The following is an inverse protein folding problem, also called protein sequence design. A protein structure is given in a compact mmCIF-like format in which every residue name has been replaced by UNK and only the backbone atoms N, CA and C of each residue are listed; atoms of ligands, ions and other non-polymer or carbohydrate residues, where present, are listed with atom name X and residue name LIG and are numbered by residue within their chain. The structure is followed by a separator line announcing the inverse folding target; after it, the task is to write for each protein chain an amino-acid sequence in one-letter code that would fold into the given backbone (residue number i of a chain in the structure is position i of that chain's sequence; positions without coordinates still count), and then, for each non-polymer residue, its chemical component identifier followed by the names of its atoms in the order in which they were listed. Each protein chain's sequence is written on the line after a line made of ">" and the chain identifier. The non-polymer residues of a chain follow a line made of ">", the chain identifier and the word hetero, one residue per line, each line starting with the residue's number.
data_IF_452625691894
#
_entry.id   IF_452625691894
#
_cell.length_a   1.000
_cell.length_b   1.000
_cell.length_c   1.000
_cell.angle_alpha   90.00
_cell.angle_beta   90.00
_cell.angle_gamma   90.00
#
_symmetry.space_group_name_H-M   'P 1'
#
loop_
_entity.id
_entity.type
_entity.pdbx_description
1 polymer ?
#
# COMPACT_ATOMS: atom_id res chain seq x y z
N UNK A 1 16.85 -22.01 -6.69
CA UNK A 1 16.68 -20.81 -5.93
C UNK A 1 17.01 -21.16 -4.57
N UNK A 2 17.54 -20.13 -3.84
CA UNK A 2 17.84 -20.34 -2.16
C UNK A 2 16.49 -19.81 -1.46
N UNK A 3 15.28 -20.26 -1.33
CA UNK A 3 14.61 -20.29 -0.11
C UNK A 3 14.91 -19.40 1.22
N UNK A 4 14.04 -18.30 1.34
CA UNK A 4 14.39 -17.33 2.30
C UNK A 4 12.99 -17.91 3.33
N UNK A 5 13.03 -17.94 4.78
CA UNK A 5 11.89 -18.56 5.66
C UNK A 5 11.91 -17.38 6.77
N UNK A 6 12.58 -16.60 7.34
CA UNK A 6 12.49 -15.54 7.72
C UNK A 6 12.20 -14.18 7.12
N UNK A 7 11.22 -13.15 7.76
CA UNK A 7 11.42 -11.45 7.26
C UNK A 7 12.65 -11.10 7.47
N UNK A 8 13.15 -11.15 8.41
CA UNK A 8 14.47 -10.50 8.42
C UNK A 8 15.39 -10.78 7.35
N UNK A 9 15.71 -11.99 7.11
CA UNK A 9 16.38 -12.51 5.85
C UNK A 9 15.86 -11.78 4.58
N UNK A 10 14.37 -11.45 4.30
CA UNK A 10 14.15 -10.54 3.24
C UNK A 10 14.98 -9.30 3.17
N UNK A 11 14.54 -8.65 4.72
CA UNK A 11 14.82 -7.70 4.60
C UNK A 11 16.15 -6.69 4.29
N UNK A 12 17.21 -7.95 5.08
CA UNK A 12 18.35 -7.77 4.98
C UNK A 12 19.02 -8.53 3.27
N UNK A 13 18.99 -9.14 2.77
CA UNK A 13 18.97 -9.30 1.31
C UNK A 13 18.00 -8.05 0.31
N UNK A 14 17.69 -7.84 0.93
CA UNK A 14 16.58 -6.53 -0.46
C UNK A 14 17.45 -5.09 0.35
N UNK A 15 18.13 -5.29 1.10
CA UNK A 15 18.93 -4.22 1.72
C UNK A 15 17.79 -2.99 2.46
N UNK A 16 16.76 -3.51 3.00
CA UNK A 16 16.01 -2.45 3.44
C UNK A 16 14.76 -2.20 2.53
N UNK A 17 14.46 -2.83 1.43
CA UNK A 17 13.63 -2.15 0.01
C UNK A 17 12.01 -2.43 0.89
N UNK A 18 11.48 -1.38 1.25
CA UNK A 18 10.19 -1.50 1.89
C UNK A 18 8.84 -2.30 1.00
N UNK A 19 9.26 -2.24 -0.47
CA UNK A 19 8.28 -2.65 -0.94
C UNK A 19 8.47 -4.08 -0.76
N UNK A 20 10.05 -5.09 -0.52
CA UNK A 20 10.05 -6.55 -0.14
C UNK A 20 9.78 -6.40 0.94
N UNK A 21 9.80 -5.81 1.75
CA UNK A 21 9.67 -5.73 3.35
C UNK A 21 7.85 -5.90 3.38
N UNK A 22 7.19 -4.97 2.82
CA UNK A 22 5.73 -5.30 2.72
C UNK A 22 5.29 -6.53 2.33
N UNK A 23 5.51 -6.31 1.17
CA UNK A 23 5.70 -8.28 0.46
C UNK A 23 5.58 -9.31 1.27
N UNK A 24 6.57 -9.41 2.00
CA UNK A 24 7.08 -10.10 3.32
C UNK A 24 5.99 -10.73 4.15
N UNK A 25 5.51 -9.74 4.32
CA UNK A 25 4.38 -9.49 5.31
C UNK A 25 4.50 -10.47 6.72
N UNK A 26 5.71 -10.20 7.17
CA UNK A 26 6.52 -10.59 8.51
C UNK A 26 5.69 -9.77 9.86
N UNK A 27 5.84 -10.99 10.67
CA UNK A 27 5.20 -10.31 11.98
C UNK A 27 5.83 -10.60 13.53
N UNK A 28 5.17 -10.22 14.89
CA UNK A 28 6.06 -10.24 15.80
C UNK A 28 7.15 -11.66 15.46
N UNK A 29 6.70 -12.71 15.23
CA UNK A 29 6.80 -14.15 15.07
C UNK A 29 8.62 -14.19 14.48
N UNK A 30 8.83 -13.20 13.29
CA UNK A 30 9.95 -13.01 12.51
C UNK A 30 10.37 -13.99 10.92
N UNK A 31 8.56 -14.56 11.24
CA UNK A 31 8.80 -15.32 9.87
C UNK A 31 8.11 -14.71 9.04
N UNK A 32 7.80 -15.50 7.17
CA UNK A 32 7.12 -14.70 6.52
C UNK A 32 5.69 -14.88 6.88
N UNK A 33 4.77 -14.14 6.28
CA UNK A 33 3.18 -13.66 6.31
C UNK A 33 2.67 -15.07 6.07
N UNK A 34 1.25 -16.03 6.47
CA UNK A 34 1.03 -16.58 5.95
C UNK A 34 0.68 -16.93 4.43
N UNK A 35 1.31 -18.33 4.46
CA UNK A 35 1.41 -18.39 2.66
C UNK A 35 2.70 -17.79 2.25
N UNK A 36 2.82 -16.76 2.35
CA UNK A 36 4.14 -15.87 1.50
C UNK A 36 5.36 -17.00 1.25
N UNK A 37 6.32 -16.57 0.08
CA UNK A 37 6.89 -17.45 -0.48
C UNK A 37 8.63 -16.24 -0.52
N UNK A 38 9.50 -16.56 0.15
CA UNK A 38 10.63 -15.69 -0.63
C UNK A 38 11.69 -16.42 -1.14
N UNK A 39 12.41 -15.97 -2.04
CA UNK A 39 13.33 -16.62 -2.99
C UNK A 39 14.66 -15.70 -3.38
N UNK A 40 16.07 -16.36 -3.29
CA UNK A 40 16.92 -15.11 -3.65
C UNK A 40 17.66 -16.02 -4.41
N UNK A 41 18.13 -15.34 -5.70
CA UNK A 41 18.93 -16.18 -6.92
C UNK A 41 19.87 -15.40 -6.98
N UNK A 42 21.19 -15.63 -7.42
CA UNK A 42 21.99 -14.63 -7.69
C UNK A 42 22.22 -12.73 -7.02
N UNK A 43 21.82 -12.03 -7.91
CA UNK A 43 21.65 -10.42 -7.24
C UNK A 43 20.16 -10.33 -7.00
N UNK A 44 19.10 -11.21 -7.68
CA UNK A 44 17.30 -11.53 -7.75
C UNK A 44 16.99 -11.61 -6.45
N UNK A 45 15.53 -10.78 -5.70
CA UNK A 45 15.02 -11.22 -4.63
C UNK A 45 13.93 -11.26 -5.26
N UNK A 46 12.80 -12.09 -4.73
CA UNK A 46 11.83 -12.52 -4.81
C UNK A 46 10.50 -12.97 -3.93
N UNK A 47 9.53 -11.66 -4.02
CA UNK A 47 8.45 -12.62 -2.64
C UNK A 47 6.87 -12.44 -3.11
N UNK A 48 6.65 -13.96 -2.98
CA UNK A 48 4.85 -14.10 -3.61
C UNK A 48 4.05 -14.06 -2.14
N UNK A 49 3.25 -13.52 -2.57
CA UNK A 49 1.97 -13.40 -1.34
C UNK A 49 1.11 -13.34 -1.84
N UNK A 50 -0.10 -14.23 -1.31
CA UNK A 50 -1.29 -14.59 -1.91
C UNK A 50 -1.96 -13.74 -1.09
N UNK A 51 -3.28 -12.98 -1.72
CA UNK A 51 -3.96 -12.41 -1.39
C UNK A 51 -3.89 -10.59 -1.28
N UNK A 52 -2.51 -10.81 -0.66
CA UNK A 52 -2.07 -9.51 -0.46
C UNK A 52 -2.34 -7.57 -1.42
N UNK A 53 -3.22 -7.01 -0.85
CA UNK A 53 -4.20 -5.85 -1.44
C UNK A 53 -5.01 -6.73 -2.52
N UNK A 54 -5.81 -7.75 -1.83
CA UNK A 54 -6.48 -8.80 -2.48
C UNK A 54 -6.38 -9.03 -3.59
N UNK A 55 -5.14 -9.01 -4.27
CA UNK A 55 -4.71 -10.22 -5.05
C UNK A 55 -3.47 -11.25 -4.98
N UNK A 56 -3.12 -11.94 -5.48
CA UNK A 56 -1.95 -12.77 -5.33
C UNK A 56 -0.60 -11.64 -6.18
N UNK A 57 0.28 -11.47 -5.63
CA UNK A 57 1.30 -10.74 -5.71
C UNK A 57 2.73 -11.38 -5.33
N UNK A 58 3.95 -10.81 -6.61
CA UNK A 58 4.99 -11.15 -6.67
C UNK A 58 5.59 -9.72 -6.88
N UNK A 59 6.34 -9.45 -5.47
CA UNK A 59 7.54 -8.20 -5.33
C UNK A 59 9.13 -8.80 -6.21
N UNK A 60 9.96 -8.04 -6.94
CA UNK A 60 10.91 -8.49 -7.39
C UNK A 60 11.73 -7.13 -7.30
N UNK A 61 13.05 -7.17 -7.00
CA UNK A 61 14.04 -6.00 -6.77
C UNK A 61 15.25 -7.06 -7.41
N UNK A 62 16.39 -6.46 -7.81
CA UNK A 62 17.87 -6.47 -7.72
C UNK A 62 18.78 -5.69 -6.72
N UNK A 63 19.79 -6.60 -6.07
CA UNK A 63 20.47 -6.01 -5.99
C UNK A 63 21.59 -5.24 -6.17
N UNK A 64 22.16 -3.98 -6.00
CA UNK A 64 22.73 -2.91 -6.78
C UNK A 64 23.88 -3.71 -7.58
N UNK A 65 24.14 -3.30 -8.75
CA UNK A 65 25.14 -3.91 -9.66
C UNK A 65 24.48 -5.79 -10.21
N UNK A 66 23.09 -5.63 -9.92
CA UNK A 66 22.68 -6.96 -10.43
C UNK A 66 22.57 -6.89 -11.89
N UNK A 67 22.22 -8.80 -12.43
CA UNK A 67 21.85 -8.68 -13.43
C UNK A 67 20.48 -9.30 -14.45
N UNK A 68 19.45 -8.50 -15.02
CA UNK A 68 18.08 -8.66 -15.43
C UNK A 68 18.03 -10.42 -15.97
N UNK A 69 18.93 -11.32 -15.60
CA UNK A 69 18.68 -12.10 -16.34
C UNK A 69 18.66 -13.31 -14.82
N UNK A 70 19.00 -12.76 -13.83
CA UNK A 70 19.02 -13.62 -12.54
C UNK A 70 17.30 -13.17 -12.12
N UNK A 71 16.86 -12.11 -12.02
CA UNK A 71 15.68 -11.62 -12.31
C UNK A 71 14.52 -12.36 -13.26
N UNK A 72 14.71 -12.86 -14.41
CA UNK A 72 14.14 -13.29 -15.41
C UNK A 72 14.18 -14.65 -15.17
N UNK A 73 14.79 -15.22 -14.57
CA UNK A 73 15.20 -16.70 -13.63
C UNK A 73 14.32 -16.98 -12.70
N UNK A 74 14.15 -16.20 -11.76
CA UNK A 74 14.28 -16.06 -10.13
C UNK A 74 12.37 -15.97 -10.84
N UNK A 75 11.90 -14.66 -11.50
CA UNK A 75 10.46 -14.51 -11.60
C UNK A 75 9.82 -15.94 -12.19
N UNK A 76 10.41 -16.55 -13.54
CA UNK A 76 9.94 -17.82 -14.07
C UNK A 76 9.87 -18.66 -13.12
N UNK A 77 10.59 -18.91 -12.30
CA UNK A 77 11.00 -19.98 -11.01
C UNK A 77 10.37 -20.12 -10.06
N UNK A 78 9.49 -19.22 -9.23
CA UNK A 78 9.07 -18.99 -8.47
C UNK A 78 7.35 -18.98 -9.28
N UNK A 79 7.37 -18.19 -10.21
CA UNK A 79 5.83 -18.37 -10.94
C UNK A 79 5.62 -20.56 -11.22
N UNK A 80 6.36 -20.66 -11.70
CA UNK A 80 6.57 -22.80 -11.68
C UNK A 80 6.03 -23.37 -10.36
N UNK A 81 6.22 -22.33 -9.37
CA UNK A 81 5.85 -22.67 -8.04
C UNK A 81 4.53 -22.46 -7.28
N UNK A 82 4.65 -21.21 -7.47
CA UNK A 82 3.05 -20.75 -7.03
C UNK A 82 2.27 -20.26 -7.84
N UNK A 83 2.37 -20.36 -9.29
CA UNK A 83 1.15 -20.51 -10.68
C UNK A 83 1.30 -18.94 -10.88
N UNK A 84 0.43 -18.94 -11.63
CA UNK A 84 0.50 -18.00 -12.75
C UNK A 84 -0.66 -16.99 -12.56
N UNK A 85 -1.31 -17.10 -11.74
CA UNK A 85 -2.22 -16.09 -11.02
C UNK A 85 -1.46 -15.10 -10.28
N UNK A 86 0.14 -14.90 -9.52
CA UNK A 86 0.20 -13.94 -8.95
C UNK A 86 0.86 -13.04 -10.27
N UNK A 87 0.65 -11.87 -9.70
CA UNK A 87 1.01 -10.70 -10.69
C UNK A 87 2.61 -9.82 -9.62
N UNK A 88 3.85 -10.17 -11.09
CA UNK A 88 5.03 -9.41 -10.51
C UNK A 88 4.90 -7.88 -10.68
N UNK A 89 5.20 -7.43 -9.39
CA UNK A 89 5.63 -5.97 -9.16
C UNK A 89 7.05 -5.25 -8.78
N UNK A 90 7.41 -4.43 -9.40
CA UNK A 90 8.87 -4.22 -9.06
C UNK A 90 9.32 -2.93 -9.73
N UNK A 91 10.71 -1.84 -9.67
CA UNK A 91 10.83 -0.92 -10.58
C UNK A 91 10.56 -1.21 -11.82
N UNK A 92 10.23 -0.44 -12.44
CA UNK A 92 9.71 -0.03 -13.52
C UNK A 92 10.52 -0.48 -14.91
N UNK A 93 11.73 -0.60 -14.66
CA UNK A 93 12.92 -0.59 -15.67
C UNK A 93 13.06 -1.96 -15.31
N UNK A 94 13.15 -2.70 -14.24
CA UNK A 94 13.63 -4.20 -14.12
C UNK A 94 12.07 -4.83 -14.60
N UNK A 95 11.16 -4.62 -14.41
CA UNK A 95 9.81 -4.92 -14.96
C UNK A 95 9.89 -4.84 -15.91
N UNK A 96 9.89 -4.26 -16.85
CA UNK A 96 9.74 -3.84 -18.27
C UNK A 96 11.07 -5.21 -19.17
N UNK A 97 11.73 -5.06 -18.55
CA UNK A 97 13.07 -6.10 -18.91
C UNK A 97 12.76 -7.42 -18.55
N UNK A 98 12.39 -7.84 -17.69
CA UNK A 98 12.13 -9.12 -17.07
C UNK A 98 11.04 -9.32 -18.14
N UNK A 99 9.84 -9.00 -18.14
CA UNK A 99 8.80 -9.27 -19.26
C UNK A 99 9.04 -9.16 -20.79
N UNK A 100 10.10 -8.98 -20.95
CA UNK A 100 11.18 -9.08 -22.09
C UNK A 100 11.68 -10.17 -22.31
N UNK A 101 11.89 -10.74 -21.25
CA UNK A 101 12.34 -12.21 -21.21
C UNK A 101 12.07 -13.27 -20.93
N UNK A 102 10.90 -12.83 -20.29
CA UNK A 102 9.72 -14.32 -19.66
C UNK A 102 8.64 -14.27 -20.71
N UNK A 103 8.61 -15.12 -21.09
CA UNK A 103 7.60 -15.98 -22.45
C UNK A 103 6.35 -15.66 -21.40
N UNK A 104 5.49 -15.12 -22.52
CA UNK A 104 3.71 -14.96 -22.25
C UNK A 104 3.47 -13.76 -20.97
N UNK A 105 4.31 -13.34 -20.54
CA UNK A 105 4.27 -11.95 -19.13
C UNK A 105 3.86 -10.60 -20.81
N UNK A 106 2.81 -10.13 -19.45
CA UNK A 106 2.34 -8.58 -20.30
C UNK A 106 2.58 -7.51 -19.09
N UNK A 107 2.85 -6.39 -19.46
CA UNK A 107 2.96 -5.09 -18.62
C UNK A 107 1.32 -4.98 -18.54
N UNK A 108 1.29 -4.42 -16.98
CA UNK A 108 -0.11 -4.29 -16.70
C UNK A 108 -0.21 -2.42 -16.60
N UNK A 109 0.51 -1.80 -15.48
CA UNK A 109 0.60 -0.25 -14.71
C UNK A 109 1.29 -0.16 -14.50
N UNK A 110 1.89 1.31 -14.54
CA UNK A 110 3.14 1.60 -14.21
C UNK A 110 2.58 2.79 -12.77
N UNK A 111 3.05 2.37 -11.80
CA UNK A 111 2.71 3.18 -10.23
C UNK A 111 4.06 3.76 -9.65
N UNK A 112 3.42 4.48 -8.24
CA UNK A 112 4.42 4.97 -7.64
C UNK A 112 4.41 4.04 -6.58
N UNK A 113 5.41 3.50 -5.84
CA UNK A 113 5.70 3.19 -4.35
C UNK A 113 5.99 4.42 -3.86
N UNK A 114 5.32 4.93 -3.01
CA UNK A 114 5.75 6.07 -1.95
C UNK A 114 5.96 5.59 -0.71
N UNK A 115 7.27 6.06 -0.06
CA UNK A 115 7.69 6.04 1.35
C UNK A 115 7.87 7.23 1.99
N UNK A 116 7.94 7.14 3.31
CA UNK A 116 8.57 7.69 4.34
C UNK A 116 9.27 6.86 5.79
N UNK A 117 10.14 7.28 6.26
CA UNK A 117 10.36 6.94 8.01
C UNK A 117 10.55 8.07 8.96
N UNK A 118 10.20 9.04 8.74
CA UNK A 118 10.02 10.48 9.32
C UNK A 118 8.30 10.79 9.27
N UNK A 119 8.02 11.48 10.53
CA UNK A 119 6.63 12.12 10.69
C UNK A 119 6.36 13.07 9.55
N UNK A 120 4.78 13.34 8.62
CA UNK A 120 4.47 13.96 8.30
C UNK A 120 4.59 16.20 8.98
N UNK A 121 5.74 16.40 7.98
CA UNK A 121 5.52 17.84 8.56
C UNK A 121 4.11 18.15 8.57
N UNK A 122 4.65 19.67 10.01
CA UNK A 122 2.61 20.04 9.95
C UNK A 122 2.48 20.75 8.76
N UNK A 123 1.13 20.63 8.62
CA UNK A 123 0.24 21.82 7.77
C UNK A 123 1.05 23.14 7.74
N UNK A 124 1.22 23.99 6.25
CA UNK A 124 2.01 24.86 6.46
C UNK A 124 1.04 26.22 7.01
N UNK A 125 -0.04 26.12 7.40
CA UNK A 125 -0.82 27.41 7.47
C UNK A 125 -1.39 27.07 8.74
N UNK A 126 -0.64 27.84 9.57
CA UNK A 126 -1.42 27.37 11.47
C UNK A 126 -2.16 28.58 12.07
N UNK A 127 -2.92 29.42 10.87
CA UNK A 127 -3.97 30.32 11.10
C UNK A 127 -5.27 29.70 11.55
N UNK A 128 -5.29 28.38 10.93
CA UNK A 128 -6.76 27.50 10.31
C UNK A 128 -7.03 26.83 11.70
N UNK A 129 -8.35 26.20 12.06
CA UNK A 129 -8.81 25.62 12.62
C UNK A 129 -8.45 24.46 11.90
N UNK A 130 -7.70 23.45 12.56
CA UNK A 130 -7.35 22.26 11.68
C UNK A 130 -8.94 21.02 11.93
N UNK A 131 -8.90 20.39 10.80
CA UNK A 131 -9.90 19.06 10.77
C UNK A 131 -9.33 18.32 11.76
N UNK A 132 -10.45 18.04 12.87
CA UNK A 132 -10.63 16.89 13.89
C UNK A 132 -10.16 15.45 13.07
N UNK A 133 -9.16 15.16 12.83
CA UNK A 133 -9.02 13.50 12.19
C UNK A 133 -8.93 12.64 13.62
N UNK A 134 -9.77 11.54 13.53
CA UNK A 134 -9.71 10.33 14.57
C UNK A 134 -9.60 9.22 14.39
N UNK A 135 -8.99 7.82 14.60
CA UNK A 135 -9.33 6.64 14.27
C UNK A 135 -11.04 6.20 14.52
N UNK A 136 -11.91 6.05 13.53
CA UNK A 136 -13.01 5.86 13.04
C UNK A 136 -13.36 4.63 14.04
N UNK A 137 -14.72 4.23 14.86
CA UNK A 137 -15.12 3.05 15.52
C UNK A 137 -15.46 2.43 14.06
N UNK A 138 -15.90 1.12 14.46
CA UNK A 138 -16.82 0.35 13.30
C UNK A 138 -17.77 0.64 12.50
N UNK A 139 -18.52 1.30 13.63
CA UNK A 139 -19.91 1.84 12.94
C UNK A 139 -19.54 2.66 11.84
N UNK A 140 -18.94 4.22 12.04
CA UNK A 140 -18.55 5.12 11.48
C UNK A 140 -17.62 4.70 9.76
N UNK A 141 -17.02 3.83 10.09
CA UNK A 141 -15.75 3.19 8.99
C UNK A 141 -16.80 2.22 8.19
N UNK A 142 -17.80 1.53 8.36
CA UNK A 142 -18.56 0.94 7.70
C UNK A 142 -19.94 2.09 7.14
N UNK A 143 -19.92 3.23 7.37
CA UNK A 143 -20.59 3.85 6.62
C UNK A 143 -20.12 4.71 5.81
N UNK A 144 -18.61 4.67 5.15
CA UNK A 144 -17.80 5.05 4.67
C UNK A 144 -17.79 4.14 2.98
N UNK A 145 -18.30 3.13 3.42
CA UNK A 145 -18.86 1.69 2.09
C UNK A 145 -19.47 2.63 1.23
N UNK A 146 -20.70 3.42 1.15
CA UNK A 146 -21.43 3.57 0.55
C UNK A 146 -20.52 4.88 -0.30
N UNK A 147 -19.44 5.80 0.09
CA UNK A 147 -18.60 6.06 -0.27
C UNK A 147 -17.69 6.37 -1.41
N UNK A 148 -17.05 4.69 -1.26
CA UNK A 148 -16.36 3.83 -1.68
C UNK A 148 -17.37 3.44 -3.30
N UNK A 149 -18.50 2.77 -2.75
CA UNK A 149 -19.24 2.25 -4.14
C UNK A 149 -19.66 3.33 -4.99
N UNK A 150 -19.47 4.74 -4.57
CA UNK A 150 -20.24 5.58 -5.04
C UNK A 150 -19.36 6.31 -6.32
N UNK A 151 -17.96 6.82 -5.28
CA UNK A 151 -16.83 7.44 -5.65
C UNK A 151 -15.28 7.07 -6.14
N UNK A 152 -15.33 5.89 -5.53
CA UNK A 152 -14.15 4.61 -5.63
C UNK A 152 -14.24 3.34 -5.87
N UNK A 153 -15.20 2.80 -6.39
CA UNK A 153 -15.52 1.28 -6.16
C UNK A 153 -14.89 0.26 -6.69
N UNK A 154 -13.80 0.62 -7.46
CA UNK A 154 -12.19 -0.56 -7.69
C UNK A 154 -11.36 -0.20 -6.46
N UNK A 155 -11.46 0.59 -5.58
CA UNK A 155 -10.81 1.10 -4.35
C UNK A 155 -10.22 -1.20 -3.71
N UNK A 156 -8.57 -1.17 -3.89
CA UNK A 156 -8.00 -1.78 -3.05
C UNK A 156 -8.26 -2.66 -1.75
N UNK A 157 -8.47 -1.37 -0.86
CA UNK A 157 -8.83 -1.07 0.70
C UNK A 157 -10.41 -0.43 0.72
N UNK A 158 -11.27 -1.12 1.10
CA UNK A 158 -13.06 -0.85 1.57
C UNK A 158 -12.97 -1.73 3.09
N UNK A 159 -13.92 -0.56 3.98
CA UNK A 159 -14.52 -1.14 4.97
C UNK A 159 -15.17 -2.83 4.57
N UNK A 160 -14.71 -3.53 5.58
CA UNK A 160 -14.68 -5.17 5.63
C UNK A 160 -13.97 -6.09 4.75
N UNK A 161 -12.74 -5.31 3.78
CA UNK A 161 -11.95 -6.33 3.50
C UNK A 161 -10.81 -6.61 4.13
N UNK A 162 -10.28 -8.07 4.12
CA UNK A 162 -9.48 -8.59 4.76
C UNK A 162 -8.30 -8.01 4.29
N UNK A 163 -7.39 -8.03 5.44
CA UNK A 163 -6.24 -7.02 5.62
C UNK A 163 -6.31 -5.66 6.01
N UNK A 164 -7.19 -5.00 5.89
CA UNK A 164 -7.43 -3.33 6.16
C UNK A 164 -7.76 -3.75 7.96
N UNK A 165 -6.99 -2.81 8.56
CA UNK A 165 -7.22 -3.35 10.28
C UNK A 165 -8.15 -2.13 10.66
N UNK A 166 -7.71 -0.70 10.28
CA UNK A 166 -8.22 0.34 10.71
C UNK A 166 -8.44 1.59 9.89
N UNK A 167 -9.23 2.58 10.14
CA UNK A 167 -10.07 3.71 9.44
C UNK A 167 -9.76 4.89 10.47
N UNK A 168 -8.87 5.97 9.43
CA UNK A 168 -8.97 7.19 9.90
C UNK A 168 -9.89 8.24 9.49
N UNK A 169 -10.86 9.25 9.72
CA UNK A 169 -11.56 9.89 9.41
C UNK A 169 -11.57 11.60 10.05
N UNK A 170 -12.25 11.97 9.20
CA UNK A 170 -12.84 13.71 9.46
C UNK A 170 -14.48 13.48 9.15
N UNK A 171 -15.23 13.38 10.47
CA UNK A 171 -16.88 13.50 10.19
C UNK A 171 -17.59 14.90 10.17
N UNK A 172 -18.53 14.71 9.51
CA UNK A 172 -19.15 15.89 8.93
C UNK A 172 -19.68 16.73 10.61
N UNK A 173 -19.03 17.63 11.23
CA UNK A 173 -19.30 18.44 12.35
C UNK A 173 -20.69 18.86 12.24
N UNK A 174 -21.68 18.55 11.52
CA UNK A 174 -22.96 18.82 11.63
C UNK A 174 -22.94 17.96 13.46
N UNK A 175 -22.92 18.48 14.68
CA UNK A 175 -23.16 18.15 15.96
C UNK A 175 -25.45 17.69 15.32
N UNK A 176 -25.18 16.37 15.80
CA UNK A 176 -26.88 15.52 15.63
C UNK A 176 -26.93 16.26 16.83
N UNK A 177 -28.03 17.42 16.44
CA UNK A 177 -28.91 17.65 17.32
C UNK A 177 -29.40 16.38 18.16
N UNK A 178 -29.31 16.09 19.83
CA UNK A 178 -29.30 15.21 20.76
C UNK A 178 -30.86 14.70 20.56
N UNK A 179 -31.48 15.49 19.63
CA UNK A 179 -32.96 14.57 19.52
C UNK A 179 -32.68 14.08 18.07
N UNK A 180 -32.25 13.55 17.13
CA UNK A 180 -32.29 13.13 15.94
C UNK A 180 -31.57 11.79 15.70
N UNK A 181 -32.00 10.71 16.86
CA UNK A 181 -31.50 9.25 16.86
C UNK A 181 -32.97 8.80 15.94
N UNK A 182 -31.90 8.62 14.95
CA UNK A 182 -32.59 7.98 13.33
C UNK A 182 -31.44 6.90 13.43
N UNK A 183 -30.91 6.16 14.36
CA UNK A 183 -29.75 5.90 14.27
C UNK A 183 -28.55 5.78 13.51
N UNK A 184 -28.65 6.97 12.60
CA UNK A 184 -27.94 7.50 11.47
C UNK A 184 -27.03 8.63 11.92
N UNK A 185 -25.88 7.71 12.79
CA UNK A 185 -24.56 8.94 13.19
C UNK A 185 -23.67 9.48 11.76
N UNK A 186 -23.03 10.13 12.10
CA UNK A 186 -22.27 10.96 11.28
C UNK A 186 -21.52 10.50 10.20
N UNK A 187 -21.71 10.80 8.89
CA UNK A 187 -20.72 10.23 7.60
C UNK A 187 -18.83 10.51 7.18
N UNK A 188 -18.10 9.95 7.65
CA UNK A 188 -16.84 10.42 7.34
C UNK A 188 -16.80 11.58 6.53
N UNK A 189 -16.62 12.29 6.24
CA UNK A 189 -15.80 13.43 5.18
C UNK A 189 -14.89 13.03 4.39
N UNK A 190 -14.29 12.46 5.15
CA UNK A 190 -13.00 11.79 4.61
C UNK A 190 -12.23 10.62 4.71
N UNK A 191 -11.42 10.06 4.51
CA UNK A 191 -11.10 8.30 5.23
C UNK A 191 -9.91 8.16 4.59
N UNK A 192 -8.88 7.36 5.34
CA UNK A 192 -7.87 6.96 5.09
C UNK A 192 -7.44 5.27 6.12
N UNK A 193 -7.21 4.54 5.65
CA UNK A 193 -6.75 3.32 6.59
C UNK A 193 -5.34 2.23 6.98
N UNK A 194 -5.15 2.32 7.54
CA UNK A 194 -3.67 1.14 7.65
C UNK A 194 -4.79 0.04 7.43
N UNK A 195 -3.93 -0.67 6.15
CA UNK A 195 -4.12 -1.85 5.63
C UNK A 195 -3.10 -2.56 5.00
N UNK A 196 -2.68 -3.95 5.18
CA UNK A 196 -2.23 -5.45 4.88
C UNK A 196 -0.51 -4.27 5.96
N UNK A 197 -0.21 -4.22 6.95
CA UNK A 197 0.75 -3.87 7.86
C UNK A 197 1.52 -5.31 7.95
N UNK A 198 3.51 -4.66 7.90
CA UNK A 198 4.08 -5.65 7.92
C UNK A 198 4.92 -5.15 8.62
N UNK A 199 5.63 -5.91 9.71
CA UNK A 199 6.86 -5.85 10.52
C UNK A 199 7.46 -4.59 9.82
N UNK A 200 8.41 -2.99 10.26
CA UNK A 200 9.16 -2.72 9.22
C UNK A 200 8.53 -1.82 8.19
N UNK A 201 7.41 -1.77 8.22
CA UNK A 201 6.39 -1.51 7.06
C UNK A 201 4.99 -1.22 6.94
N UNK A 202 4.73 0.31 7.98
CA UNK A 202 3.06 -0.06 7.65
C UNK A 202 2.43 0.71 6.08
N UNK A 203 1.55 0.19 5.89
CA UNK A 203 0.84 1.11 4.34
C UNK A 203 -0.43 1.49 4.70
N UNK A 204 -0.63 2.79 4.13
CA UNK A 204 -1.41 3.76 4.02
C UNK A 204 -2.66 3.21 2.74
N UNK A 205 -3.71 2.91 3.05
CA UNK A 205 -4.58 2.39 1.52
C UNK A 205 -6.04 2.83 1.85
N UNK A 206 -6.85 3.44 0.68
CA UNK A 206 -7.76 3.55 0.85
C UNK A 206 -8.51 5.37 0.86
N UNK A 207 -7.25 5.87 0.56
CA UNK A 207 -7.65 7.35 1.14
C UNK A 207 -9.00 7.58 -0.09
N UNK A 208 -10.16 8.65 0.46
CA UNK A 208 -11.08 8.90 -0.31
C UNK A 208 -11.48 10.54 0.41
N UNK A 209 -12.29 11.24 0.03
CA UNK A 209 -12.98 12.50 0.38
C UNK A 209 -13.70 12.28 -0.93
N UNK A 210 -15.12 12.96 0.28
CA UNK A 210 -16.28 12.73 -0.40
C UNK A 210 -16.52 14.24 -1.36
N UNK A 211 -16.97 14.32 -2.54
CA UNK A 211 -17.09 15.31 -3.61
C UNK A 211 -16.88 16.57 -3.37
N UNK A 212 -18.23 16.42 -2.21
CA UNK A 212 -18.21 17.68 -1.54
C UNK A 212 -17.64 18.52 -0.35
N UNK A 213 -16.88 17.74 -0.40
CA UNK A 213 -16.01 18.00 1.09
C UNK A 213 -14.55 17.98 0.44
N UNK A 214 -14.29 18.54 -0.73
CA UNK A 214 -12.78 18.47 -1.61
C UNK A 214 -12.53 19.75 -1.43
N UNK A 215 -11.01 20.03 -1.55
CA UNK A 215 -10.52 21.58 -2.00
C UNK A 215 -10.42 22.05 0.06
N UNK A 216 -10.68 21.76 1.07
CA UNK A 216 -10.76 21.41 2.22
C UNK A 216 -9.53 21.00 3.16
N UNK A 217 -8.39 21.03 2.42
CA UNK A 217 -7.26 19.85 2.75
C UNK A 217 -7.29 18.54 3.24
N UNK A 218 -9.13 17.79 4.02
CA UNK A 218 -9.15 16.77 4.65
C UNK A 218 -8.08 15.50 4.21
N UNK A 219 -8.15 15.47 2.74
CA UNK A 219 -7.38 14.28 2.04
C UNK A 219 -5.72 14.32 3.01
N UNK A 220 -5.29 15.70 2.90
CA UNK A 220 -3.69 15.55 3.78
C UNK A 220 -4.09 15.90 4.95
N UNK A 221 -5.09 16.07 5.70
CA UNK A 221 -4.80 15.53 7.04
C UNK A 221 -5.01 14.43 7.86
N UNK A 222 -5.96 13.99 6.81
CA UNK A 222 -6.28 12.07 7.19
C UNK A 222 -4.94 10.87 7.00
N UNK A 223 -4.41 11.73 5.47
CA UNK A 223 -3.04 10.88 5.62
C UNK A 223 -1.69 11.29 6.17
N UNK A 224 -1.71 12.07 6.60
CA UNK A 224 -1.01 12.69 7.76
C UNK A 224 -0.87 11.91 9.08
N UNK A 225 -2.47 12.04 9.84
CA UNK A 225 -2.65 11.32 10.78
C UNK A 225 -2.02 9.84 10.89
N UNK A 226 -2.41 9.26 9.48
CA UNK A 226 -2.21 7.35 9.24
C UNK A 226 -0.58 7.30 9.45
N UNK A 227 -0.08 8.14 8.15
CA UNK A 227 1.31 7.93 8.33
C UNK A 227 1.92 8.19 9.41
N UNK A 228 1.42 9.24 10.57
CA UNK A 228 2.44 9.37 11.54
C UNK A 228 1.91 8.18 12.95
N UNK A 229 0.94 7.70 12.57
CA UNK A 229 0.99 6.55 13.15
C UNK A 229 1.40 5.08 12.72
N UNK A 230 1.42 4.94 11.26
CA UNK A 230 2.15 4.04 10.91
C UNK A 230 3.99 4.28 11.09
N UNK A 231 4.71 5.13 10.65
CA UNK A 231 5.53 5.61 11.23
C UNK A 231 6.23 5.31 12.78
N UNK A 232 5.35 5.95 13.18
CA UNK A 232 5.81 5.27 15.32
C UNK A 232 5.34 4.13 15.21
N UNK A 233 4.62 3.13 15.14
CA UNK A 233 3.99 1.83 15.19
C UNK A 233 5.17 0.76 14.40
N UNK A 234 5.58 0.85 13.05
CA UNK A 234 6.12 0.30 12.25
C UNK A 234 7.78 0.13 11.80
N UNK A 235 7.73 1.82 12.00
CA UNK A 235 9.41 2.48 11.59
C UNK A 235 8.97 3.57 10.45
N UNK A 236 8.18 3.14 9.46
CA UNK A 236 7.76 3.11 7.86
C UNK A 236 6.74 3.61 7.68
N UNK A 237 6.32 4.44 6.71
CA UNK A 237 4.76 4.04 6.32
C UNK A 237 5.34 3.87 4.69
N UNK A 238 4.15 3.03 3.33
CA UNK A 238 4.43 2.90 2.57
C UNK A 238 3.19 3.32 1.97
N UNK A 239 3.16 3.72 0.47
CA UNK A 239 1.69 3.45 -0.04
C UNK A 239 2.16 2.95 -1.41
N UNK A 240 0.72 2.80 -2.28
CA UNK A 240 1.01 2.91 -3.58
C UNK A 240 0.24 3.98 -4.31
N UNK A 241 0.48 4.42 -5.62
CA UNK A 241 0.01 5.80 -6.07
C UNK A 241 -0.23 5.56 -7.51
N UNK A 242 -1.56 6.08 -8.27
CA UNK A 242 -0.86 5.47 -9.87
C UNK A 242 -0.23 6.87 -10.65
N UNK A 243 0.70 6.47 -11.50
CA UNK A 243 1.68 7.51 -11.81
C UNK A 243 1.34 8.38 -12.21
N UNK A 244 0.09 8.65 -13.36
CA UNK A 244 -1.13 9.76 -13.69
C UNK A 244 -1.59 10.64 -12.50
N UNK A 245 -1.85 10.29 -11.18
CA UNK A 245 -2.15 10.59 -10.37
C UNK A 245 -1.67 11.91 -9.59
N UNK A 246 -1.32 13.46 -10.34
CA UNK A 246 -0.49 14.25 -10.24
C UNK A 246 -1.34 14.85 -8.65
N UNK A 247 -2.56 15.14 -8.28
CA UNK A 247 -2.86 15.16 -7.20
C UNK A 247 -2.45 14.70 -6.40
N UNK A 248 -3.00 13.44 -6.16
CA UNK A 248 -2.43 12.80 -4.70
C UNK A 248 -0.94 12.49 -4.52
N UNK A 249 -0.07 12.66 -5.71
CA UNK A 249 1.29 12.38 -5.81
C UNK A 249 2.42 13.63 -4.86
N UNK A 250 1.32 15.19 -5.53
CA UNK A 250 1.75 16.64 -4.86
C UNK A 250 1.09 16.03 -3.39
N UNK A 251 -0.13 15.56 -2.79
CA UNK A 251 -0.23 15.81 -1.08
C UNK A 251 0.66 14.48 -0.61
N UNK A 252 0.88 13.47 -1.16
CA UNK A 252 1.93 12.56 -0.60
C UNK A 252 3.42 13.11 -0.30
N UNK A 253 4.16 14.32 -1.15
CA UNK A 253 5.16 14.56 -1.59
C UNK A 253 5.17 15.61 -0.04
N UNK A 254 4.19 16.42 0.19
CA UNK A 254 4.22 17.61 0.95
C UNK A 254 3.48 17.06 2.57
N UNK A 255 3.27 15.53 2.44
CA UNK A 255 3.64 14.84 3.74
C UNK A 255 4.71 14.40 4.00
N UNK A 256 5.58 14.46 3.32
CA UNK A 256 7.70 14.01 3.22
C UNK A 256 7.89 13.03 2.50
N UNK A 257 6.44 11.96 2.08
CA UNK A 257 7.15 10.94 1.22
C UNK A 257 7.63 11.23 -0.03
N UNK A 258 8.34 10.15 -0.47
CA UNK A 258 9.44 9.74 -1.46
C UNK A 258 8.94 8.51 -2.44
N UNK A 259 8.97 8.96 -3.20
CA UNK A 259 8.58 8.28 -4.61
C UNK A 259 9.14 7.71 -5.73
N UNK A 260 9.15 6.14 -5.47
CA UNK A 260 10.21 4.91 -6.84
C UNK A 260 8.76 4.73 -8.45
N UNK A 261 9.26 4.61 -9.63
CA UNK A 261 8.68 4.30 -9.97
C UNK A 261 8.39 2.62 -10.40
N UNK A 262 7.12 2.30 -9.91
CA UNK A 262 7.16 0.62 -10.02
C UNK A 262 6.21 0.74 -11.56
N UNK A 263 6.60 -0.65 -11.84
CA UNK A 263 5.56 -1.31 -12.93
C UNK A 263 4.88 -2.50 -12.42
N UNK A 264 3.79 -2.91 -12.61
CA UNK A 264 3.35 -4.49 -12.98
C UNK A 264 3.10 -5.02 -13.92
N UNK A 265 3.26 -6.21 -13.89
CA UNK A 265 3.39 -7.34 -15.13
C UNK A 265 2.37 -8.82 -15.00
N UNK A 266 1.69 -9.47 -15.71
CA UNK A 266 1.64 -11.14 -15.32
C UNK A 266 1.51 -12.00 -16.51
N UNK A 267 1.21 -13.20 -16.01
CA UNK A 267 1.18 -13.99 -17.41
C UNK A 267 -0.53 -14.49 -17.19
N UNK A 268 -0.83 -13.94 -18.72
CA UNK A 268 -2.19 -14.19 -18.89
C UNK A 268 -2.62 -15.53 -18.45
N UNK A 269 -3.85 -15.31 -17.84
CA UNK A 269 -4.64 -17.33 -18.16
C UNK A 269 -5.00 -17.78 -19.71
N UNK A 270 -4.44 -18.44 -20.04
CA UNK A 270 -4.94 -19.04 -21.53
C UNK A 270 -6.79 -19.14 -21.05
#
# INVERSE_FOLDING_TARGET
>A
MKELVKAGEVERVSDGDTQLIWAAQGQGDGLLGPGVRAWRYGSAVVVAAPGLSGRDRMAVKLREGGHIDDAAYAVRRALAEVGTSYRLFGEDRLVRAVTQRVPGMVGLHVFQWMETDSPAPPPADEDGERPAVTWLDASAAQRSAALFDAHFPRSHAQPGRSGVRRWAGVLDGKETDEEADDGAGATPLAVAAEAWPATGCGLLAGVLTAPAARGRGLAAAVCGFVVNSLVERYGRAGLMVDADNEPALRTYRRLGMTGRLLSAAHVPAD
#
